data_IF_026624557968
#
_entry.id   IF_026624557968
#
_cell.length_a   1.000
_cell.length_b   1.000
_cell.length_c   1.000
_cell.angle_alpha   90.00
_cell.angle_beta   90.00
_cell.angle_gamma   90.00
#
_symmetry.space_group_name_H-M   'P 1'
#
loop_
_entity.id
_entity.type
_entity.pdbx_description
1 polymer ?
#
# COMPACT_ATOMS: atom_id res chain seq x y z
N UNK A 1 30.40 15.74 -1.27
CA UNK A 1 28.96 15.73 -1.04
C UNK A 1 28.27 16.66 0.42
N UNK A 2 27.38 17.59 0.16
CA UNK A 2 26.75 17.95 1.33
C UNK A 2 25.75 17.02 2.20
N UNK A 3 25.96 17.69 3.42
CA UNK A 3 25.28 17.00 4.53
C UNK A 3 23.66 16.93 4.04
N UNK A 4 23.60 17.99 3.44
CA UNK A 4 21.94 17.86 3.10
C UNK A 4 21.62 16.90 1.88
N UNK A 5 22.79 17.45 0.94
CA UNK A 5 22.55 16.15 -0.10
C UNK A 5 22.79 14.85 -0.20
N UNK A 6 23.37 14.32 0.87
CA UNK A 6 23.74 12.82 1.73
C UNK A 6 21.93 12.41 2.54
N UNK A 7 21.54 13.61 2.53
CA UNK A 7 20.04 13.12 3.63
C UNK A 7 18.82 13.18 2.72
N UNK A 8 19.02 14.22 1.40
CA UNK A 8 17.92 13.78 0.76
C UNK A 8 18.30 12.31 -0.38
N UNK A 9 19.42 12.18 -0.40
CA UNK A 9 19.66 10.55 -1.36
C UNK A 9 19.31 9.75 -0.34
N UNK A 10 19.12 9.88 1.22
CA UNK A 10 18.84 8.97 1.93
C UNK A 10 17.34 8.52 2.30
N UNK A 11 16.50 9.79 2.15
CA UNK A 11 15.33 9.69 2.31
C UNK A 11 14.68 9.47 0.84
N UNK A 12 15.22 9.79 -0.52
CA UNK A 12 15.25 9.00 -1.59
C UNK A 12 14.91 7.83 -1.51
N UNK A 13 16.04 7.06 -1.09
CA UNK A 13 15.68 5.02 -0.80
C UNK A 13 15.00 4.91 0.27
N UNK A 14 14.80 5.57 1.29
CA UNK A 14 13.70 4.98 2.52
C UNK A 14 12.51 5.15 1.35
N UNK A 15 11.89 5.90 0.52
CA UNK A 15 10.97 6.43 -0.21
C UNK A 15 10.63 4.98 -1.63
N UNK A 16 11.80 5.12 -1.79
CA UNK A 16 11.43 4.15 -3.01
C UNK A 16 11.56 2.23 -2.39
N UNK A 17 12.31 2.06 -1.11
CA UNK A 17 11.60 0.72 -0.34
C UNK A 17 10.68 1.22 0.44
N UNK A 18 10.00 1.56 0.77
CA UNK A 18 8.80 1.61 1.11
C UNK A 18 7.46 1.45 -0.25
N UNK A 19 7.49 2.36 -1.06
CA UNK A 19 6.74 1.86 -2.13
C UNK A 19 7.56 0.38 -2.94
N UNK A 20 8.21 -0.21 -3.13
CA UNK A 20 8.84 -1.44 -3.62
C UNK A 20 7.43 -2.22 -2.68
N UNK A 21 7.53 -2.31 -1.12
CA UNK A 21 7.20 -2.85 -0.07
C UNK A 21 5.19 -2.87 -0.24
N UNK A 22 4.70 -1.79 -0.27
CA UNK A 22 3.95 -1.61 -0.64
C UNK A 22 3.04 -2.37 -2.27
N UNK A 23 3.72 -2.08 -3.32
CA UNK A 23 3.19 -2.44 -4.42
C UNK A 23 3.39 -3.93 -4.71
N UNK A 24 4.31 -4.63 -3.58
CA UNK A 24 4.57 -6.05 -3.12
C UNK A 24 3.53 -7.15 -2.64
N UNK A 25 3.11 -5.68 -1.17
CA UNK A 25 1.78 -5.98 -0.64
C UNK A 25 0.55 -6.10 -0.98
N UNK A 26 0.50 -5.10 -1.69
CA UNK A 26 -1.17 -4.68 -2.62
C UNK A 26 -1.93 -5.81 -3.50
N UNK A 27 -1.14 -7.01 -4.39
CA UNK A 27 -1.27 -8.01 -4.67
C UNK A 27 -1.42 -9.15 -3.88
N UNK A 28 -1.07 -9.20 -3.11
CA UNK A 28 -1.17 -10.49 -2.19
C UNK A 28 -2.55 -10.25 -1.08
N UNK A 29 -2.74 -8.94 -0.78
CA UNK A 29 -4.47 -8.72 -0.23
C UNK A 29 -5.25 -9.23 -1.34
N UNK A 30 -5.32 -8.32 -2.46
CA UNK A 30 -5.86 -8.82 -3.58
C UNK A 30 -6.33 -9.95 -3.69
N UNK A 31 -5.32 -11.37 -3.48
CA UNK A 31 -5.22 -12.37 -3.52
C UNK A 31 -6.18 -13.28 -2.38
N UNK A 32 -5.75 -12.53 -1.69
CA UNK A 32 -6.99 -13.05 -0.03
C UNK A 32 -8.10 -12.63 -0.32
N UNK A 33 -8.23 -11.52 -0.90
CA UNK A 33 -9.56 -10.72 -0.71
C UNK A 33 -10.36 -11.71 -1.64
N UNK A 34 -10.26 -11.88 -3.18
CA UNK A 34 -10.53 -12.78 -3.32
C UNK A 34 -10.25 -14.75 -3.38
N UNK A 35 -9.71 -14.74 -2.59
CA UNK A 35 -9.95 -16.23 -1.80
C UNK A 35 -10.90 -16.13 -0.72
N UNK A 36 -11.22 -15.50 0.40
CA UNK A 36 -12.08 -15.36 0.88
C UNK A 36 -13.13 -15.08 -0.07
N UNK A 37 -13.59 -13.97 -1.08
CA UNK A 37 -14.90 -14.22 -1.60
C UNK A 37 -15.17 -15.63 -2.27
N UNK A 38 -14.47 -16.20 -2.87
CA UNK A 38 -14.56 -17.60 -3.17
C UNK A 38 -14.98 -18.69 -2.30
N UNK A 39 -14.81 -18.73 -0.77
CA UNK A 39 -14.60 -19.29 0.42
C UNK A 39 -16.49 -18.88 0.77
N UNK A 40 -16.93 -18.35 0.26
CA UNK A 40 -17.85 -17.33 1.08
C UNK A 40 -19.27 -18.83 0.51
N UNK A 41 -19.00 -19.42 -0.33
CA UNK A 41 -20.18 -20.58 -0.62
C UNK A 41 -20.04 -21.88 0.38
N UNK A 42 -18.69 -22.05 1.12
CA UNK A 42 -18.48 -23.08 1.91
C UNK A 42 -19.37 -22.94 3.16
N UNK A 43 -19.89 -21.21 3.42
CA UNK A 43 -20.82 -20.97 4.68
C UNK A 43 -22.69 -21.38 4.09
N UNK A 44 -22.35 -21.61 2.41
CA UNK A 44 -23.84 -22.47 2.81
C UNK A 44 -24.21 -23.61 2.36
N UNK A 45 -23.00 -24.41 2.08
CA UNK A 45 -22.51 -25.97 2.38
C UNK A 45 -22.82 -26.80 3.46
N UNK A 46 -23.59 -28.08 3.46
CA UNK A 46 -24.36 -28.30 2.83
C UNK A 46 -25.76 -27.53 2.63
N UNK A 47 -26.92 -27.33 1.78
CA UNK A 47 -27.91 -26.79 1.90
C UNK A 47 -28.98 -27.25 2.67
N UNK A 48 -29.19 -26.28 3.81
CA UNK A 48 -30.53 -26.60 4.83
C UNK A 48 -31.76 -26.71 4.46
N UNK A 49 -32.32 -28.24 4.43
CA UNK A 49 -33.90 -27.82 3.73
C UNK A 49 -34.84 -27.91 4.72
N UNK A 50 -36.01 -28.09 4.54
CA UNK A 50 -36.98 -28.23 5.60
C UNK A 50 -37.33 -29.46 5.76
N UNK A 51 -36.79 -30.22 4.79
CA UNK A 51 -36.60 -32.05 4.07
C UNK A 51 -36.08 -32.44 5.22
N UNK A 52 -34.67 -31.72 5.36
CA UNK A 52 -33.65 -32.78 5.99
C UNK A 52 -32.92 -32.08 7.39
N UNK A 53 -33.75 -30.63 7.76
CA UNK A 53 -32.97 -30.22 9.14
C UNK A 53 -34.33 -29.22 9.66
N UNK A 54 -34.86 -29.75 10.83
CA UNK A 54 -36.16 -28.45 11.51
C UNK A 54 -35.98 -28.74 12.65
N UNK A 55 -36.67 -27.69 13.04
CA UNK A 55 -36.77 -27.44 14.55
C UNK A 55 -36.29 -26.72 14.86
N UNK A 56 -35.71 -26.00 16.38
CA UNK A 56 -35.01 -24.83 17.02
C UNK A 56 -34.28 -25.17 16.72
N UNK A 57 -33.30 -26.09 16.70
CA UNK A 57 -31.65 -26.27 16.53
C UNK A 57 -31.62 -25.89 14.91
N UNK A 58 -32.48 -26.27 14.17
CA UNK A 58 -32.18 -25.91 12.66
C UNK A 58 -32.37 -24.22 12.23
N UNK A 59 -33.41 -23.52 13.14
CA UNK A 59 -33.42 -22.32 13.14
C UNK A 59 -32.13 -21.41 13.33
N UNK A 60 -31.80 -21.82 14.81
CA UNK A 60 -30.65 -21.49 15.27
C UNK A 60 -29.31 -21.34 15.00
N UNK A 61 -29.01 -22.57 14.20
CA UNK A 61 -27.96 -22.59 12.92
C UNK A 61 -28.04 -21.84 11.67
N UNK A 62 -29.25 -21.61 11.21
CA UNK A 62 -29.71 -20.71 9.98
C UNK A 62 -28.95 -19.40 10.41
N UNK A 63 -29.54 -18.94 11.67
CA UNK A 63 -29.27 -17.80 12.36
C UNK A 63 -27.25 -17.62 12.45
N UNK A 64 -27.20 -18.27 13.09
CA UNK A 64 -25.64 -18.37 12.66
C UNK A 64 -25.03 -18.76 12.16
N UNK A 65 -25.56 -19.16 10.78
CA UNK A 65 -24.58 -19.40 9.70
C UNK A 65 -25.62 -18.28 8.32
N UNK A 66 -26.21 -17.30 9.13
CA UNK A 66 -26.49 -15.82 8.20
C UNK A 66 -25.41 -15.01 9.00
N UNK A 67 -25.72 -14.86 10.24
CA UNK A 67 -24.28 -13.63 10.99
C UNK A 67 -22.62 -13.89 10.39
N UNK A 68 -22.46 -15.25 10.36
CA UNK A 68 -21.45 -15.81 9.71
C UNK A 68 -20.90 -15.18 8.23
N UNK A 69 -21.99 -15.58 7.29
CA UNK A 69 -22.34 -14.94 5.86
C UNK A 69 -22.28 -13.38 6.12
N UNK A 70 -23.21 -12.25 7.01
CA UNK A 70 -22.71 -11.03 6.90
C UNK A 70 -21.14 -10.33 7.51
N UNK A 71 -20.62 -11.31 8.61
CA UNK A 71 -19.25 -10.77 8.86
C UNK A 71 -18.43 -11.11 7.62
N UNK A 72 -18.09 -12.67 6.90
CA UNK A 72 -17.48 -13.06 5.84
C UNK A 72 -17.84 -11.73 5.10
N UNK A 73 -18.55 -10.94 4.38
CA UNK A 73 -19.10 -10.21 3.66
C UNK A 73 -18.31 -8.56 4.25
N UNK A 74 -18.59 -8.49 5.05
CA UNK A 74 -17.74 -6.88 5.72
C UNK A 74 -16.46 -7.07 5.68
N UNK A 75 -15.85 -8.49 5.86
CA UNK A 75 -14.40 -8.56 6.03
C UNK A 75 -13.84 -8.17 4.69
N UNK A 76 -14.61 -8.82 3.63
CA UNK A 76 -13.73 -8.61 1.98
C UNK A 76 -14.34 -7.50 1.32
N UNK A 77 -15.30 -7.39 1.55
CA UNK A 77 -16.37 -6.21 0.84
C UNK A 77 -15.81 -4.67 1.70
N UNK A 78 -15.67 -4.93 2.91
CA UNK A 78 -15.69 -3.52 3.92
C UNK A 78 -14.24 -3.27 3.92
N UNK A 79 -13.70 -4.44 5.00
CA UNK A 79 -12.27 -3.97 5.82
C UNK A 79 -11.55 -4.34 4.96
N UNK A 80 -11.44 -5.22 4.03
CA UNK A 80 -10.00 -5.46 2.86
C UNK A 80 -10.18 -4.62 2.01
N UNK A 81 -11.25 -4.18 1.65
CA UNK A 81 -11.04 -3.36 0.27
C UNK A 81 -11.34 -1.84 0.66
N UNK A 82 -10.96 -1.03 2.41
CA UNK A 82 -10.62 -0.23 2.73
C UNK A 82 -8.94 -0.57 2.87
N UNK A 83 -8.59 -1.32 3.18
CA UNK A 83 -7.37 -1.50 3.02
C UNK A 83 -6.40 -1.14 2.01
N UNK A 84 -6.72 -2.03 1.02
CA UNK A 84 -6.70 -2.05 -0.09
C UNK A 84 -6.45 -0.34 -0.94
N UNK A 85 -7.26 0.59 -1.11
CA UNK A 85 -7.89 1.87 -1.24
C UNK A 85 -6.72 2.62 -0.10
N UNK A 86 -6.38 2.40 0.96
CA UNK A 86 -5.86 3.09 1.62
C UNK A 86 -3.56 3.09 0.88
N UNK A 87 -3.83 1.70 0.83
CA UNK A 87 -2.52 1.07 0.35
C UNK A 87 -2.68 1.74 -1.61
N UNK A 88 -3.33 1.94 -1.89
CA UNK A 88 -3.33 2.73 -3.47
C UNK A 88 -2.96 4.23 -3.14
N UNK A 89 -3.60 5.06 -1.95
CA UNK A 89 -3.50 5.92 -1.80
C UNK A 89 -2.29 6.20 -1.27
N UNK A 90 -1.70 5.63 -0.88
CA UNK A 90 -0.09 5.31 0.00
C UNK A 90 0.97 5.61 -1.01
N UNK A 91 0.95 4.80 -2.02
CA UNK A 91 1.59 4.67 -3.14
C UNK A 91 1.63 5.79 -3.89
N UNK A 92 0.40 6.24 -4.29
CA UNK A 92 0.19 7.88 -4.98
C UNK A 92 1.19 8.91 -4.55
N UNK A 93 1.13 8.65 -2.91
CA UNK A 93 1.41 9.60 -2.14
C UNK A 93 3.22 9.72 -2.36
N UNK A 94 3.61 8.86 -2.15
CA UNK A 94 4.97 8.34 -1.80
C UNK A 94 5.37 8.41 -3.33
N UNK A 95 4.92 8.24 -4.52
CA UNK A 95 5.68 8.28 -5.66
C UNK A 95 5.39 9.88 -6.31
N UNK A 96 5.09 10.88 -5.33
CA UNK A 96 4.94 12.26 -5.45
C UNK A 96 6.15 12.78 -4.91
N UNK A 97 5.79 12.22 -3.35
CA UNK A 97 7.47 12.16 -2.55
C UNK A 97 8.77 12.02 -2.83
N UNK A 98 8.62 10.95 -3.80
CA UNK A 98 9.82 10.79 -4.53
C UNK A 98 10.22 11.42 -5.73
N UNK A 99 9.23 11.90 -6.41
CA UNK A 99 9.41 12.72 -8.03
C UNK A 99 10.13 13.82 -6.99
N UNK A 100 9.25 14.64 -6.13
CA UNK A 100 9.89 15.84 -4.86
C UNK A 100 11.27 15.89 -4.80
N UNK A 101 11.59 14.86 -4.24
CA UNK A 101 13.26 14.52 -3.72
C UNK A 101 13.94 14.51 -4.72
N UNK A 102 13.43 13.73 -6.19
CA UNK A 102 14.55 13.69 -7.53
C UNK A 102 14.34 15.29 -7.46
N UNK A 103 13.65 16.28 -7.86
CA UNK A 103 13.93 17.47 -8.07
C UNK A 103 14.74 18.43 -7.12
N UNK A 104 14.22 18.42 -5.75
CA UNK A 104 15.17 18.86 -5.22
C UNK A 104 17.14 18.57 -5.11
N UNK A 105 17.11 17.16 -5.34
CA UNK A 105 18.33 16.72 -5.19
C UNK A 105 19.21 17.02 -6.85
N UNK A 106 18.07 17.56 -7.79
CA UNK A 106 18.84 18.65 -9.03
C UNK A 106 19.15 19.46 -8.96
N UNK A 107 18.18 20.32 -8.10
CA UNK A 107 18.57 21.85 -7.65
C UNK A 107 19.69 21.84 -6.85
N UNK A 108 19.68 21.15 -6.25
CA UNK A 108 21.13 20.99 -5.27
C UNK A 108 22.39 20.57 -6.17
N UNK A 109 22.43 19.86 -6.61
CA UNK A 109 23.71 19.21 -7.86
C UNK A 109 23.86 20.45 -8.40
N UNK A 110 22.74 21.09 -9.27
CA UNK A 110 23.06 22.31 -9.87
C UNK A 110 23.48 23.26 -9.11
N UNK A 111 23.40 23.74 -8.03
CA UNK A 111 23.83 24.85 -7.01
C UNK A 111 25.45 24.87 -6.67
N UNK A 112 25.82 23.48 -6.36
CA UNK A 112 26.59 22.92 -6.20
C UNK A 112 27.90 22.88 -7.41
N UNK A 113 27.43 23.01 -8.26
CA UNK A 113 28.42 22.62 -9.42
C UNK A 113 28.73 24.19 -10.21
N UNK A 114 27.20 25.02 -9.61
CA UNK A 114 27.68 26.55 -9.94
C UNK A 114 28.70 27.02 -8.99
N UNK A 115 28.70 26.69 -7.51
CA UNK A 115 29.94 27.27 -6.38
C UNK A 115 30.89 26.83 -6.72
N UNK A 116 31.41 25.57 -7.46
CA UNK A 116 32.71 24.79 -7.34
C UNK A 116 33.16 25.69 -8.87
N UNK A 117 32.76 25.79 -9.83
CA UNK A 117 33.06 26.20 -11.04
C UNK A 117 33.48 28.00 -10.88
N UNK A 118 32.49 28.85 -10.04
CA UNK A 118 32.85 30.38 -9.18
C UNK A 118 33.92 30.25 -9.01
N UNK A 119 34.13 29.14 -7.76
CA UNK A 119 35.46 29.18 -7.05
C UNK A 119 36.36 28.71 -8.00
N UNK A 120 36.73 28.22 -8.79
CA UNK A 120 38.00 27.95 -9.58
C UNK A 120 37.40 28.77 -10.73
N UNK A 121 36.98 29.39 -11.33
CA UNK A 121 37.21 31.01 -12.17
C UNK A 121 37.92 32.29 -11.04
N UNK A 122 37.63 32.02 -10.04
CA UNK A 122 38.05 32.54 -8.41
C UNK A 122 39.60 32.22 -8.43
N UNK A 123 40.14 30.94 -8.36
CA UNK A 123 41.21 30.61 -8.17
C UNK A 123 42.21 31.08 -9.26
N UNK A 124 41.50 30.94 -10.64
CA UNK A 124 42.74 31.04 -11.69
C UNK A 124 42.66 32.74 -12.04
N UNK A 125 41.84 33.49 -11.25
CA UNK A 125 41.98 34.79 -11.21
C UNK A 125 43.24 35.53 -10.30
N UNK A 126 43.53 34.39 -9.48
CA UNK A 126 44.04 34.87 -8.91
C UNK A 126 46.05 34.44 -8.71
N UNK A 127 46.11 33.73 -9.76
CA UNK A 127 46.71 33.32 -10.10
C UNK A 127 47.88 34.18 -11.51
#
# INVERSE_FOLDING_TARGET
MSAYLSYLYEQLRKKEEELEKLEAAKPKLEGIQQEFKAKITMCKDPELTADTFKGEHATDFDKIRTELKEEYKDLFDGQLEDVLNQIERRIEEIKEEIKSLKEQIAAEEARLAAEAKAAADAAAKAN
#
